data_IF_844475013207
#
_entry.id   IF_844475013207
#
_cell.length_a   1.000
_cell.length_b   1.000
_cell.length_c   1.000
_cell.angle_alpha   90.00
_cell.angle_beta   90.00
_cell.angle_gamma   90.00
#
_symmetry.space_group_name_H-M   'P 1'
#
loop_
_entity.id
_entity.type
_entity.pdbx_description
1 polymer ?
#
# COMPACT_ATOMS: atom_id res chain seq x y z
N UNK A 1 10.89 21.36 5.65
CA UNK A 1 10.38 20.16 5.62
C UNK A 1 9.30 19.72 5.65
N UNK A 2 8.96 18.49 5.40
CA UNK A 2 7.34 18.52 5.30
C UNK A 2 6.96 17.32 6.34
N UNK A 3 6.51 18.70 7.42
CA UNK A 3 5.98 18.33 8.75
C UNK A 3 4.79 17.87 8.43
N UNK A 4 4.13 17.15 7.61
CA UNK A 4 2.99 16.91 7.39
C UNK A 4 2.61 15.62 6.57
N UNK A 5 3.84 15.02 6.92
CA UNK A 5 3.89 13.50 6.67
C UNK A 5 2.98 12.51 7.16
N UNK A 6 1.80 12.53 6.68
CA UNK A 6 1.05 11.40 7.38
C UNK A 6 0.70 9.59 7.39
N UNK A 7 0.83 9.49 8.58
CA UNK A 7 0.34 7.74 8.94
C UNK A 7 -0.38 7.08 7.34
N UNK A 8 -0.20 5.83 6.65
CA UNK A 8 -1.02 5.14 5.87
C UNK A 8 -1.01 3.99 5.73
N UNK A 9 -1.90 3.34 6.26
CA UNK A 9 -2.42 1.73 6.44
C UNK A 9 -2.96 1.10 4.84
N UNK A 10 -1.77 -0.18 4.62
CA UNK A 10 -1.75 -0.51 3.28
C UNK A 10 -1.65 -2.00 3.30
N UNK A 11 -2.60 -3.05 2.47
CA UNK A 11 -2.77 -4.33 2.48
C UNK A 11 -2.21 -4.85 1.44
N UNK A 12 -1.93 -5.69 1.36
CA UNK A 12 -1.34 -6.74 0.27
C UNK A 12 -2.66 -7.08 -0.69
N UNK A 13 -3.88 -7.51 -0.22
CA UNK A 13 -5.25 -7.88 -1.25
C UNK A 13 -6.25 -6.25 0.26
N UNK A 14 -7.11 -5.89 -0.49
CA UNK A 14 -8.49 -5.26 0.61
C UNK A 14 -8.80 -6.31 1.55
N UNK A 15 -9.11 -7.55 1.27
CA UNK A 15 -9.91 -8.47 2.18
C UNK A 15 -8.84 -9.33 2.98
N UNK A 16 -7.38 -9.12 3.11
CA UNK A 16 -6.27 -8.98 3.94
C UNK A 16 -6.57 -8.74 5.03
N UNK A 17 -6.23 -9.77 6.14
CA UNK A 17 -6.30 -9.11 7.83
C UNK A 17 -4.92 -8.55 8.22
N UNK A 18 -3.55 -9.09 7.41
CA UNK A 18 -2.11 -8.21 7.30
C UNK A 18 -2.78 -6.99 7.41
N UNK A 19 -2.20 -5.78 7.86
CA UNK A 19 -2.20 -4.43 7.70
C UNK A 19 -0.73 -4.16 8.17
N UNK A 20 -0.03 -2.92 6.97
CA UNK A 20 1.29 -2.74 7.31
C UNK A 20 1.07 -0.93 7.66
N UNK A 21 1.85 -0.54 8.56
CA UNK A 21 1.72 1.36 8.54
C UNK A 21 3.07 1.86 7.49
N UNK A 22 2.86 2.66 6.85
CA UNK A 22 4.02 3.29 5.88
C UNK A 22 3.67 4.95 6.27
N UNK A 23 4.77 5.73 6.02
CA UNK A 23 5.02 7.03 5.70
C UNK A 23 3.63 7.21 4.17
N UNK A 24 2.63 8.53 4.30
CA UNK A 24 2.94 8.66 3.00
C UNK A 24 3.98 9.35 1.85
N UNK A 25 4.58 9.41 2.33
CA UNK A 25 5.72 9.90 1.91
C UNK A 25 6.82 8.23 0.82
N UNK A 26 6.17 7.63 1.77
CA UNK A 26 7.45 5.92 1.31
C UNK A 26 6.11 5.17 0.33
N UNK A 27 4.94 5.42 -0.15
CA UNK A 27 3.88 5.46 -1.43
C UNK A 27 4.80 5.93 -2.70
N UNK A 28 4.75 5.21 -3.62
CA UNK A 28 4.68 5.24 -5.09
C UNK A 28 4.27 6.69 -5.42
N UNK A 29 4.70 7.74 -5.90
CA UNK A 29 4.31 8.78 -6.36
C UNK A 29 2.98 8.93 -7.20
N UNK A 30 2.84 8.41 -7.61
CA UNK A 30 1.27 7.66 -8.56
C UNK A 30 0.69 6.59 -7.90
N UNK A 31 -0.67 6.61 -7.23
CA UNK A 31 -1.47 5.62 -7.11
C UNK A 31 -2.28 5.94 -8.37
N UNK A 32 -3.08 4.32 -8.33
CA UNK A 32 -3.52 4.12 -9.61
C UNK A 32 -5.49 2.80 -9.04
N UNK A 33 -5.89 2.69 -9.85
CA UNK A 33 -7.74 2.13 -9.89
C UNK A 33 -6.81 0.60 -10.47
N UNK A 34 -6.67 -0.39 -9.67
CA UNK A 34 -6.66 -1.56 -10.31
C UNK A 34 -7.81 -2.63 -9.91
N UNK A 35 -7.93 -3.43 -10.20
CA UNK A 35 -8.59 -4.85 -9.54
C UNK A 35 -8.00 -5.69 -9.44
N UNK A 36 -6.40 -5.91 -9.94
CA UNK A 36 -5.88 -6.86 -9.21
C UNK A 36 -4.86 -6.74 -7.99
N UNK A 37 -4.65 -7.27 -7.73
CA UNK A 37 -3.56 -7.02 -6.26
C UNK A 37 -2.16 -7.60 -6.25
N UNK A 38 -1.64 -7.85 -5.99
CA UNK A 38 0.39 -7.64 -6.11
C UNK A 38 0.29 -9.92 -5.71
N UNK A 39 1.47 -10.24 -6.40
CA UNK A 39 1.83 -11.13 -5.52
C UNK A 39 0.68 -12.35 -6.69
N UNK A 40 -0.16 -12.91 -5.94
CA UNK A 40 -0.75 -13.93 -6.83
C UNK A 40 -1.45 -13.47 -7.73
N UNK A 41 -1.85 -11.94 -7.49
CA UNK A 41 -2.86 -11.66 -8.36
C UNK A 41 -4.12 -11.79 -7.98
N UNK A 42 -4.95 -11.73 -7.25
CA UNK A 42 -5.94 -12.21 -6.98
C UNK A 42 -6.98 -10.85 -6.90
N UNK A 43 -8.23 -11.31 -8.12
CA UNK A 43 -9.27 -10.18 -8.58
C UNK A 43 -9.47 -9.59 -6.73
N UNK A 44 -10.07 -8.02 -6.73
CA UNK A 44 -10.52 -7.56 -6.06
C UNK A 44 -11.97 -7.36 -6.38
N UNK A 45 -13.32 -7.96 -5.53
CA UNK A 45 -14.88 -7.40 -6.21
C UNK A 45 -14.86 -6.28 -6.09
N UNK A 46 -14.36 -4.69 -5.73
CA UNK A 46 -14.84 -3.69 -6.82
C UNK A 46 -13.16 -3.43 -7.25
N UNK A 47 -12.90 -2.32 -8.34
CA UNK A 47 -12.10 -1.43 -8.46
C UNK A 47 -11.31 -0.69 -6.86
N UNK A 48 -10.03 -1.15 -6.93
CA UNK A 48 -9.39 -0.12 -5.39
C UNK A 48 -8.40 0.50 -5.70
N UNK A 49 -7.74 1.07 -4.73
CA UNK A 49 -6.17 2.16 -4.95
C UNK A 49 -5.40 1.54 -4.12
N UNK A 50 -4.40 1.42 -5.24
CA UNK A 50 -3.26 0.49 -5.03
C UNK A 50 -2.09 1.65 -5.65
N UNK A 51 -0.83 1.03 -4.63
CA UNK A 51 0.35 1.97 -4.97
C UNK A 51 1.64 0.88 -5.04
N UNK A 52 2.46 1.35 -4.40
CA UNK A 52 3.56 0.26 -4.58
C UNK A 52 4.43 0.91 -3.62
N UNK A 53 5.24 0.25 -2.33
CA UNK A 53 5.85 0.45 -1.28
C UNK A 53 7.04 -0.33 -1.46
N UNK A 54 8.08 0.16 -0.31
CA UNK A 54 9.57 -1.26 -0.06
C UNK A 54 9.42 -1.47 1.11
N UNK A 55 9.75 -2.95 0.96
CA UNK A 55 9.49 -4.00 2.18
C UNK A 55 10.03 -3.55 3.96
N UNK A 56 10.76 -2.71 3.35
CA UNK A 56 12.05 -2.57 4.50
C UNK A 56 11.43 -1.08 5.20
N UNK A 57 10.48 -0.20 4.37
CA UNK A 57 10.13 1.24 4.43
C UNK A 57 8.90 1.49 6.14
N UNK A 58 8.16 -0.20 6.51
CA UNK A 58 7.15 0.12 6.76
C UNK A 58 7.57 0.26 8.77
N UNK A 59 6.81 1.41 8.71
CA UNK A 59 6.72 1.98 10.17
C UNK A 59 6.09 0.86 11.40
N UNK A 60 5.45 -0.08 11.11
CA UNK A 60 4.96 -1.10 11.69
C UNK A 60 3.61 -2.37 10.84
N UNK A 61 3.67 -3.03 11.43
CA UNK A 61 2.70 -4.27 11.01
C UNK A 61 4.08 -4.85 9.78
N UNK A 62 2.66 -6.15 8.99
CA UNK A 62 4.10 -6.55 7.96
C UNK A 62 3.19 -6.63 6.57
N UNK A 63 3.63 -7.19 5.29
CA UNK A 63 3.23 -6.71 4.22
C UNK A 63 3.63 -8.36 3.54
N UNK A 64 3.09 -9.23 4.04
CA UNK A 64 3.36 -10.36 3.38
C UNK A 64 4.25 -10.46 1.74
N UNK A 65 5.25 -10.90 2.28
CA UNK A 65 6.08 -10.84 0.82
C UNK A 65 7.33 -12.00 1.05
N UNK A 66 7.51 -12.45 -0.26
CA UNK A 66 8.30 -13.60 -0.62
C UNK A 66 10.00 -13.16 -1.14
N UNK A 67 11.14 -13.24 0.11
CA UNK A 67 12.38 -12.84 -0.83
C UNK A 67 12.97 -14.04 -1.88
N UNK A 68 11.85 -14.98 -2.10
CA UNK A 68 12.26 -15.86 -3.72
C UNK A 68 12.15 -15.05 -4.75
N UNK A 69 11.81 -13.69 -4.51
CA UNK A 69 12.61 -13.06 -6.20
C UNK A 69 13.36 -12.12 -6.10
N UNK A 70 14.70 -12.50 -4.99
CA UNK A 70 15.47 -11.68 -5.15
C UNK A 70 15.83 -11.18 -3.75
N UNK A 71 17.31 -10.59 -3.89
CA UNK A 71 17.75 -9.44 -2.35
C UNK A 71 16.64 -8.73 -2.79
N UNK A 72 16.28 -8.07 -1.12
CA UNK A 72 15.92 -6.67 -0.94
C UNK A 72 16.04 -5.89 -1.38
N UNK A 73 15.85 -4.41 -1.38
CA UNK A 73 14.18 -4.22 -0.91
C UNK A 73 13.65 -4.29 -1.83
N UNK A 74 12.34 -5.21 -1.61
CA UNK A 74 11.27 -5.13 -2.81
C UNK A 74 10.36 -4.59 -2.74
N UNK A 75 10.00 -4.19 -4.03
CA UNK A 75 9.12 -3.23 -4.83
C UNK A 75 7.54 -3.72 -4.19
N UNK A 76 6.75 -3.94 -3.12
CA UNK A 76 5.49 -4.27 -2.90
C UNK A 76 3.92 -3.62 -3.87
N UNK A 77 3.24 -3.72 -4.08
CA UNK A 77 2.32 -3.36 -4.64
C UNK A 77 1.17 -3.76 -3.80
N UNK A 78 0.76 -2.51 -3.29
CA UNK A 78 -0.59 -2.75 -1.79
C UNK A 78 -1.41 -2.09 -1.99
N UNK A 79 -2.54 -2.30 -1.69
CA UNK A 79 -4.04 -1.69 -1.50
C UNK A 79 -3.93 -0.71 -0.17
N UNK A 80 -4.48 0.36 -0.59
CA UNK A 80 -5.21 1.50 -0.10
C UNK A 80 -6.71 1.60 0.78
N UNK A 81 -6.89 0.90 1.69
CA UNK A 81 -7.90 0.57 2.15
C UNK A 81 -8.74 1.89 2.86
N UNK A 82 -10.00 2.48 2.08
CA UNK A 82 -10.84 3.56 2.20
C UNK A 82 -10.72 3.74 3.88
N UNK A 83 -11.33 2.42 4.38
CA UNK A 83 -11.93 2.08 5.84
C UNK A 83 -10.57 2.65 6.96
N UNK A 84 -9.09 2.09 6.86
CA UNK A 84 -8.23 2.68 7.62
C UNK A 84 -7.55 3.47 7.46
N UNK A 85 -8.04 4.51 6.36
CA UNK A 85 -6.96 5.73 5.78
C UNK A 85 -8.27 6.85 5.74
N UNK A 86 -8.97 6.98 6.40
CA UNK A 86 -10.57 7.94 6.42
C UNK A 86 -9.98 9.38 6.52
N UNK A 87 -8.94 9.52 7.45
CA UNK A 87 -8.80 10.87 7.54
C UNK A 87 -8.12 11.92 6.57
N UNK A 88 -7.43 11.06 6.20
CA UNK A 88 -6.20 11.42 4.43
C UNK A 88 -6.55 10.89 3.36
N UNK A 89 -7.93 10.33 3.05
CA UNK A 89 -8.17 9.45 1.73
C UNK A 89 -8.55 10.53 0.52
N UNK A 90 -8.40 11.64 0.89
CA UNK A 90 -8.57 12.70 -0.43
C UNK A 90 -7.76 12.77 -0.23
N UNK A 91 -6.25 13.27 0.22
CA UNK A 91 -5.18 13.40 -0.31
C UNK A 91 -4.37 12.44 -0.88
N UNK A 92 -4.99 10.83 -0.17
CA UNK A 92 -4.38 9.98 -1.18
C UNK A 92 -5.19 9.99 -3.01
N UNK A 93 -6.57 10.47 -2.65
CA UNK A 93 -7.02 10.58 -4.26
C UNK A 93 -6.58 11.59 -5.28
N UNK A 94 -5.93 12.72 -4.47
CA UNK A 94 -5.22 13.71 -5.38
C UNK A 94 -3.72 12.93 -5.89
N UNK A 95 -3.66 11.69 -5.59
CA UNK A 95 -2.20 10.71 -6.32
C UNK A 95 -2.62 10.03 -7.10
N UNK A 96 -3.55 10.09 -7.87
CA UNK A 96 -4.23 9.26 -8.71
C UNK A 96 -4.14 9.77 -10.46
#
# INVERSE_FOLDING_TARGET
MPDDDFSVFVRRHPMDWQTAEYRASDLSRELFWDRTSGGVGSRTSHPALFGYVMCDQMLNGEVAHSCAHGPGPHRIKVCLVKKLNKDHWSDLLQRV
#
